data_IF_321939852411
#
_entry.id   IF_321939852411
#
_cell.length_a   1.000
_cell.length_b   1.000
_cell.length_c   1.000
_cell.angle_alpha   90.00
_cell.angle_beta   90.00
_cell.angle_gamma   90.00
#
_symmetry.space_group_name_H-M   'P 1'
#
loop_
_entity.id
_entity.type
_entity.pdbx_description
1 polymer ?
#
# COMPACT_ATOMS: atom_id res chain seq x y z
N UNK A 1 23.81 -1.58 2.65
CA UNK A 1 22.50 -2.06 2.28
C UNK A 1 21.27 -2.09 1.31
N UNK A 2 21.13 -2.41 0.78
CA UNK A 2 19.82 -2.46 -0.56
C UNK A 2 18.98 -2.03 -0.31
N UNK A 3 18.37 -0.53 -0.95
CA UNK A 3 17.38 0.11 -0.39
C UNK A 3 16.39 -0.39 -1.74
N UNK A 4 15.00 -0.78 -1.44
CA UNK A 4 13.97 -0.92 -2.57
C UNK A 4 12.75 -0.24 -2.28
N UNK A 5 12.23 1.10 -3.20
CA UNK A 5 11.56 1.42 -3.04
C UNK A 5 9.64 0.41 -3.27
N UNK A 6 8.76 0.55 -2.57
CA UNK A 6 7.87 -0.23 -3.00
C UNK A 6 6.70 1.08 -2.93
N UNK A 7 5.75 1.15 -3.69
CA UNK A 7 4.60 1.85 -4.04
C UNK A 7 3.20 0.65 -4.24
N UNK A 8 2.53 0.88 -3.56
CA UNK A 8 0.89 0.26 -3.38
C UNK A 8 -0.19 1.27 -3.35
N UNK A 9 -1.01 0.37 -4.11
CA UNK A 9 -2.41 0.95 -4.10
C UNK A 9 -3.64 -0.30 -4.55
N UNK A 10 -4.94 0.23 -3.68
CA UNK A 10 -6.01 -0.42 -3.78
C UNK A 10 -7.44 -0.09 -4.22
N UNK A 11 -7.83 -0.34 -4.73
CA UNK A 11 -9.37 0.04 -5.64
C UNK A 11 -10.32 -0.94 -5.30
N UNK A 12 -11.31 -0.20 -5.37
CA UNK A 12 -12.74 -1.13 -5.03
C UNK A 12 -13.86 -0.51 -5.98
N UNK A 13 -14.72 -1.35 -6.50
CA UNK A 13 -15.96 -1.01 -7.54
C UNK A 13 -17.16 -1.52 -6.56
N UNK A 14 -17.49 -0.43 -6.75
CA UNK A 14 -20.03 -1.27 -6.51
C UNK A 14 -19.96 -0.79 -5.01
N UNK A 15 -21.37 -0.89 -4.91
CA UNK A 15 -21.89 -0.41 -4.34
C UNK A 15 -22.25 -1.49 -2.74
N UNK A 16 -22.47 -1.16 -1.40
CA UNK A 16 -23.26 -2.04 -0.57
C UNK A 16 -23.27 -3.45 -1.03
N UNK A 17 -24.41 -3.18 -1.80
CA UNK A 17 -25.42 -4.49 -2.63
C UNK A 17 -25.13 -5.25 -3.66
N UNK A 18 -23.71 -4.34 -4.24
CA UNK A 18 -23.22 -5.44 -5.40
C UNK A 18 -22.15 -6.03 -4.94
N UNK A 19 -22.08 -7.24 -5.86
CA UNK A 19 -20.65 -7.82 -5.73
C UNK A 19 -19.86 -6.76 -5.81
N UNK A 20 -18.67 -6.33 -5.12
CA UNK A 20 -17.76 -5.52 -5.32
C UNK A 20 -16.43 -6.49 -5.94
N UNK A 21 -15.69 -5.67 -7.19
CA UNK A 21 -14.94 -5.98 -8.07
C UNK A 21 -13.47 -5.28 -7.43
N UNK A 22 -12.86 -5.89 -7.29
CA UNK A 22 -11.53 -5.11 -6.50
C UNK A 22 -10.36 -4.90 -7.39
N UNK A 23 -8.99 -4.25 -7.38
CA UNK A 23 -7.79 -4.10 -8.00
C UNK A 23 -6.19 -3.70 -7.18
N UNK A 24 -5.30 -4.25 -7.24
CA UNK A 24 -4.31 -3.56 -6.82
C UNK A 24 -3.00 -3.51 -7.59
N UNK A 25 -2.28 -2.75 -7.47
CA UNK A 25 -1.55 -2.18 -8.34
C UNK A 25 -0.09 -1.84 -7.03
N UNK A 26 1.18 -2.64 -7.86
CA UNK A 26 2.30 -2.20 -6.75
C UNK A 26 3.59 -2.25 -7.68
N UNK A 27 4.32 -1.34 -7.54
CA UNK A 27 5.74 -0.84 -8.35
C UNK A 27 6.85 -0.88 -7.45
N UNK A 28 7.37 -1.77 -7.79
CA UNK A 28 8.76 -2.20 -7.12
C UNK A 28 10.05 -1.28 -7.83
N UNK A 29 10.51 -0.58 -7.38
CA UNK A 29 11.92 0.35 -7.87
C UNK A 29 13.23 -0.29 -6.79
N UNK A 30 14.45 -0.50 -8.09
CA UNK A 30 15.53 -0.75 -7.35
C UNK A 30 16.27 -0.15 -8.30
N UNK A 31 17.26 1.14 -8.11
CA UNK A 31 18.43 1.65 -8.98
C UNK A 31 17.77 1.98 -10.11
N UNK A 32 16.46 2.63 -10.36
CA UNK A 32 16.12 2.97 -11.73
C UNK A 32 14.96 1.95 -12.31
N UNK A 33 15.77 0.85 -11.55
CA UNK A 33 15.03 -0.76 -13.10
C UNK A 33 13.43 -0.59 -11.99
N UNK A 34 12.33 -0.66 -12.70
CA UNK A 34 11.39 -0.98 -12.17
C UNK A 34 10.49 -1.62 -12.75
N UNK A 35 9.59 -2.78 -12.00
CA UNK A 35 8.47 -3.74 -11.80
C UNK A 35 7.22 -3.70 -11.48
N UNK A 36 6.48 -3.50 -12.39
CA UNK A 36 4.79 -3.23 -12.21
C UNK A 36 4.28 -4.48 -11.74
N UNK A 37 3.56 -4.75 -10.89
CA UNK A 37 2.46 -5.86 -10.75
C UNK A 37 0.92 -5.52 -10.57
N UNK A 38 0.23 -6.24 -11.09
CA UNK A 38 -1.19 -5.93 -10.42
C UNK A 38 -1.69 -7.18 -10.79
N UNK A 39 -3.29 -6.86 -10.41
CA UNK A 39 -4.32 -8.03 -10.09
C UNK A 39 -5.11 -7.80 -9.77
N UNK A 40 -6.49 -8.76 -9.53
CA UNK A 40 -8.00 -8.13 -9.03
C UNK A 40 -8.54 -9.59 -8.76
N UNK A 41 -9.30 -9.48 -7.64
CA UNK A 41 -10.64 -10.24 -6.91
C UNK A 41 -11.49 -9.79 -6.80
N UNK A 42 -12.21 -10.66 -7.38
CA UNK A 42 -13.79 -10.53 -7.38
C UNK A 42 -14.36 -10.66 -5.29
N UNK A 43 -15.64 -9.73 -5.33
CA UNK A 43 -15.71 -10.26 -3.46
C UNK A 43 -14.74 -9.45 -3.04
N UNK A 44 -14.59 -8.53 -3.34
CA UNK A 44 -13.30 -8.09 -1.48
C UNK A 44 -13.68 -6.98 -1.43
N UNK A 45 -12.72 -6.03 -0.73
CA UNK A 45 -12.78 -4.80 -0.56
C UNK A 45 -11.72 -3.97 -0.49
N UNK A 46 -11.47 -2.66 -0.33
CA UNK A 46 -10.90 -1.79 -0.64
C UNK A 46 -9.37 -2.37 0.72
N UNK A 47 -9.68 -2.48 1.44
CA UNK A 47 -8.48 -2.68 2.70
C UNK A 47 -7.77 -4.33 1.76
N UNK A 48 -8.55 -5.03 1.79
CA UNK A 48 -8.05 -6.30 1.24
C UNK A 48 -7.19 -6.24 -0.24
N UNK A 49 -7.32 -4.98 -1.07
CA UNK A 49 -6.31 -4.84 -1.82
C UNK A 49 -5.44 -4.04 -1.90
N UNK A 50 -5.71 -3.47 -0.77
CA UNK A 50 -4.69 -2.39 0.03
C UNK A 50 -3.17 -3.30 0.21
N UNK A 51 -3.85 -4.69 1.14
CA UNK A 51 -3.21 -5.57 1.72
C UNK A 51 -2.23 -6.34 0.46
N UNK A 52 -3.25 -6.74 -0.40
CA UNK A 52 -2.80 -7.96 -1.34
C UNK A 52 -1.16 -6.93 -2.57
N UNK A 53 -1.76 -5.60 -2.24
CA UNK A 53 -0.60 -5.35 -3.55
C UNK A 53 0.41 -5.00 -2.49
N UNK A 54 0.54 -5.14 -1.51
CA UNK A 54 1.88 -5.06 -0.67
C UNK A 54 2.35 -6.66 -0.45
N UNK A 55 1.40 -7.97 -0.19
CA UNK A 55 1.87 -8.56 -0.15
C UNK A 55 2.20 -9.37 -1.26
N UNK A 56 1.98 -8.74 -2.58
CA UNK A 56 2.46 -9.33 -4.07
C UNK A 56 3.47 -9.15 -3.78
N UNK A 57 3.69 -7.66 -3.92
CA UNK A 57 5.24 -6.77 -3.89
C UNK A 57 6.24 -7.55 -2.87
N UNK A 58 5.91 -7.79 -2.11
CA UNK A 58 7.14 -8.59 -1.11
C UNK A 58 7.31 -10.28 -1.36
N UNK A 59 5.91 -10.44 -2.20
CA UNK A 59 6.41 -11.98 -2.84
C UNK A 59 7.35 -11.35 -3.82
N UNK A 60 7.37 -11.05 -4.53
CA UNK A 60 8.45 -10.73 -5.70
C UNK A 60 9.96 -10.73 -5.81
N UNK A 61 9.81 -9.92 -4.11
CA UNK A 61 11.53 -9.86 -3.74
C UNK A 61 11.88 -11.18 -3.17
N UNK A 62 13.51 -11.27 -3.85
CA UNK A 62 14.18 -12.52 -3.82
C UNK A 62 15.09 -13.14 -2.52
N UNK A 63 15.42 -11.25 -1.88
CA UNK A 63 16.38 -11.23 -0.80
C UNK A 63 15.45 -10.79 0.48
N UNK A 64 16.17 -11.85 1.27
CA UNK A 64 15.90 -10.94 3.13
C UNK A 64 17.11 -9.41 3.27
N UNK A 65 17.32 -9.10 4.33
CA UNK A 65 18.03 -8.47 4.94
C UNK A 65 17.69 -7.02 3.63
N UNK A 66 16.73 -6.50 3.09
CA UNK A 66 16.99 -5.20 2.13
C UNK A 66 16.12 -3.98 3.15
N UNK A 67 16.60 -3.15 2.90
CA UNK A 67 15.89 -1.76 3.67
C UNK A 67 14.49 -1.35 2.54
N UNK A 68 13.28 -1.78 3.38
CA UNK A 68 12.13 -1.27 2.21
C UNK A 68 12.29 -0.06 2.79
N UNK A 69 11.46 0.85 1.77
CA UNK A 69 10.39 2.49 1.81
C UNK A 69 8.85 1.95 0.99
N UNK A 70 8.38 1.88 1.83
CA UNK A 70 6.87 1.53 1.71
C UNK A 70 5.75 2.52 1.72
N UNK A 71 5.67 2.90 0.56
CA UNK A 71 4.66 3.71 0.20
C UNK A 71 2.77 3.57 -0.26
N UNK A 72 1.84 3.79 0.76
CA UNK A 72 0.86 3.57 0.74
C UNK A 72 -0.15 4.50 0.72
N UNK A 73 -1.12 5.06 0.29
CA UNK A 73 -2.00 5.98 0.80
C UNK A 73 -3.24 5.01 1.40
N UNK A 74 -3.36 4.36 2.18
CA UNK A 74 -3.94 3.38 3.37
C UNK A 74 -3.77 4.08 4.27
N UNK A 75 -4.26 4.67 4.98
CA UNK A 75 -4.14 4.76 6.57
C UNK A 75 -3.94 3.35 7.44
N UNK A 76 -5.22 2.50 6.89
CA UNK A 76 -5.46 1.12 7.91
C UNK A 76 -4.24 0.32 7.67
N UNK A 77 -3.25 0.11 6.48
CA UNK A 77 -1.78 0.00 6.30
C UNK A 77 -1.05 0.52 7.05
N UNK A 78 -0.77 1.41 6.82
CA UNK A 78 0.44 2.52 7.29
C UNK A 78 0.06 2.52 8.93
N UNK A 79 -0.78 3.02 9.04
CA UNK A 79 -0.94 3.42 10.84
C UNK A 79 -1.16 1.75 11.82
N UNK A 80 -1.18 0.28 11.06
CA UNK A 80 -1.33 -0.91 11.62
C UNK A 80 0.35 -1.06 11.82
N UNK A 81 1.27 -0.56 11.16
CA UNK A 81 2.69 -1.39 11.51
C UNK A 81 3.06 -0.06 11.76
N UNK A 82 3.04 1.44 11.93
CA UNK A 82 3.42 2.46 13.14
C UNK A 82 3.15 2.47 13.73
N UNK A 83 1.82 1.68 14.78
CA UNK A 83 1.07 1.67 16.01
C UNK A 83 1.69 0.19 16.16
N UNK A 84 1.95 -0.42 15.47
CA UNK A 84 2.46 -1.94 16.20
C UNK A 84 1.03 -2.56 16.71
N UNK A 85 0.24 -2.34 15.53
CA UNK A 85 -1.38 -3.17 16.32
C UNK A 85 -1.19 -4.50 15.86
N UNK A 86 -0.50 -4.97 15.41
CA UNK A 86 -0.24 -6.69 15.03
C UNK A 86 0.49 -7.54 16.28
N UNK A 87 1.13 -6.49 16.77
CA UNK A 87 2.02 -7.01 18.68
C UNK A 87 1.06 -7.58 19.44
N UNK A 88 -0.40 -6.75 19.24
CA UNK A 88 -1.39 -6.80 20.48
C UNK A 88 -1.98 -8.19 19.62
N UNK A 89 -2.40 -8.14 18.39
CA UNK A 89 -3.51 -9.14 17.90
C UNK A 89 -2.53 -10.52 18.33
N UNK A 90 -1.03 -10.57 18.10
CA UNK A 90 -0.25 -11.92 18.15
C UNK A 90 -0.35 -11.95 19.69
N UNK A 91 -0.27 -11.42 20.58
CA UNK A 91 -0.57 -11.87 22.33
C UNK A 91 -2.26 -12.54 22.03
N UNK A 92 -3.21 -11.75 21.89
CA UNK A 92 -4.11 -11.96 21.79
C UNK A 92 -4.95 -13.24 21.54
N UNK A 93 -4.29 -13.50 20.36
CA UNK A 93 -4.93 -14.55 19.59
C UNK A 93 -5.77 -14.41 18.30
N UNK A 94 -5.39 -13.36 18.06
CA UNK A 94 -5.96 -12.48 16.39
C UNK A 94 -7.11 -12.07 16.30
N UNK A 95 -7.17 -11.39 17.84
CA UNK A 95 -8.88 -10.65 18.62
C UNK A 95 -8.82 -9.12 18.88
N UNK A 96 -9.98 -8.86 18.72
CA UNK A 96 -10.04 -6.97 18.96
C UNK A 96 -10.09 -7.04 19.98
N UNK A 97 -10.24 -6.46 21.08
CA UNK A 97 -10.94 -5.63 22.05
C UNK A 97 -11.95 -5.83 23.09
N UNK A 98 -12.81 -6.30 21.78
CA UNK A 98 -14.31 -6.91 21.92
C UNK A 98 -14.82 -8.70 21.75
N UNK A 99 -13.53 -8.87 21.57
CA UNK A 99 -13.02 -10.30 21.36
C UNK A 99 -13.45 -11.08 20.16
N UNK A 100 -13.81 -9.73 19.22
CA UNK A 100 -14.35 -10.45 18.01
C UNK A 100 -12.65 -11.03 16.65
N UNK A 101 -12.95 -11.52 15.94
CA UNK A 101 -11.71 -12.15 14.97
C UNK A 101 -11.21 -10.62 14.71
N UNK A 102 -9.80 -10.18 14.34
CA UNK A 102 -9.37 -9.52 13.64
C UNK A 102 -9.95 -9.71 12.14
N UNK A 103 -9.99 -8.33 11.37
CA UNK A 103 -10.38 -8.41 10.04
C UNK A 103 -8.88 -9.02 9.17
N UNK A 104 -9.52 -9.33 8.02
CA UNK A 104 -8.55 -9.51 7.41
C UNK A 104 -6.84 -10.39 8.04
N UNK A 105 -7.19 -10.91 8.94
CA UNK A 105 -6.00 -11.79 9.30
C UNK A 105 -5.11 -12.98 8.64
N UNK A 106 -5.88 -13.38 7.55
CA UNK A 106 -4.92 -13.94 6.77
C UNK A 106 -4.29 -13.61 5.98
N UNK A 107 -4.50 -12.23 5.93
CA UNK A 107 -4.01 -10.85 4.71
C UNK A 107 -2.46 -10.67 6.02
N UNK A 108 -2.81 -10.36 7.20
CA UNK A 108 -1.99 -9.41 8.13
C UNK A 108 -0.84 -10.87 8.32
N UNK A 109 -1.33 -11.88 8.67
CA UNK A 109 -0.39 -13.06 9.08
C UNK A 109 0.41 -13.44 7.85
N UNK A 110 -0.15 -12.72 6.55
CA UNK A 110 1.12 -13.02 5.31
C UNK A 110 2.35 -12.10 5.28
N UNK A 111 1.50 -10.82 5.73
CA UNK A 111 2.29 -9.65 5.43
C UNK A 111 3.17 -9.71 6.56
N UNK A 112 3.14 -10.22 8.02
CA UNK A 112 4.33 -10.22 9.21
C UNK A 112 5.40 -10.98 8.57
N UNK A 113 5.06 -12.55 8.04
CA UNK A 113 6.22 -13.33 7.72
C UNK A 113 6.97 -12.91 6.97
N UNK A 114 6.05 -12.33 5.20
CA UNK A 114 6.86 -11.72 4.16
C UNK A 114 7.94 -10.53 5.02
N UNK A 115 7.31 -9.84 5.56
CA UNK A 115 8.57 -8.61 6.16
C UNK A 115 9.43 -9.47 7.41
N UNK A 116 9.62 -10.37 7.58
CA UNK A 116 10.64 -10.61 8.35
C UNK A 116 11.86 -10.89 8.20
N UNK A 117 12.79 -10.55 8.76
CA UNK A 117 14.30 -10.12 7.85
C UNK A 117 14.18 -9.12 7.37
N UNK A 118 13.38 -8.46 6.95
CA UNK A 118 13.42 -6.83 6.38
C UNK A 118 13.59 -6.15 6.74
N UNK A 119 13.98 -5.03 6.57
CA UNK A 119 14.17 -3.63 7.47
C UNK A 119 12.84 -2.75 6.82
N UNK A 120 11.84 -2.48 6.87
CA UNK A 120 10.86 -1.94 6.42
C UNK A 120 11.02 -0.76 6.94
N UNK A 121 10.59 0.47 6.39
CA UNK A 121 9.50 1.71 6.81
C UNK A 121 8.40 2.32 5.83
N UNK A 122 7.75 2.53 6.37
CA UNK A 122 6.50 2.94 6.07
C UNK A 122 5.63 4.38 5.96
N UNK A 123 5.92 4.97 4.66
CA UNK A 123 5.29 6.09 4.49
C UNK A 123 3.84 6.39 4.02
N UNK A 124 3.21 7.33 4.63
CA UNK A 124 1.61 7.78 4.23
C UNK A 124 1.74 8.58 2.87
N UNK A 125 1.07 8.40 1.96
CA UNK A 125 0.57 9.03 0.35
C UNK A 125 -0.58 9.81 0.80
N UNK A 126 -0.99 11.26 1.44
CA UNK A 126 -2.01 11.44 1.34
C UNK A 126 -2.03 12.55 0.16
N UNK A 127 -3.12 12.83 -0.34
CA UNK A 127 -3.52 13.61 -1.38
C UNK A 127 -2.95 13.48 -2.79
N UNK A 128 -3.64 12.94 -3.35
CA UNK A 128 -3.50 12.91 -5.33
C UNK A 128 -3.10 13.81 -5.84
N UNK A 129 -2.14 13.96 -6.08
CA UNK A 129 -2.00 15.29 -7.42
C UNK A 129 -2.06 14.56 -8.12
N UNK A 130 -3.11 16.22 -9.19
CA UNK A 130 -3.39 15.57 -10.36
C UNK A 130 -1.96 15.49 -11.84
N UNK A 131 -1.86 14.93 -12.37
CA UNK A 131 -0.63 15.20 -13.70
C UNK A 131 -0.10 16.14 -13.69
N UNK A 132 -0.71 17.41 -13.85
CA UNK A 132 -0.06 18.72 -13.96
C UNK A 132 -1.27 19.51 -12.73
N UNK A 133 -0.07 19.48 -11.61
CA UNK A 133 -0.78 20.50 -10.62
C UNK A 133 -0.07 21.43 -10.48
N UNK A 134 -0.76 22.61 -9.79
CA UNK A 134 -0.25 24.11 -10.17
C UNK A 134 0.96 23.94 -9.07
N UNK A 135 2.05 24.97 -9.02
CA UNK A 135 2.65 24.91 -7.85
C UNK A 135 2.42 25.28 -5.63
N UNK A 136 1.24 25.79 -6.02
CA UNK A 136 0.14 26.22 -4.83
C UNK A 136 0.09 24.73 -4.45
N UNK A 137 -0.58 24.08 -4.74
CA UNK A 137 -1.33 22.83 -4.89
C UNK A 137 0.09 21.55 -4.06
N UNK A 138 1.09 21.68 -5.14
CA UNK A 138 2.22 20.68 -4.64
C UNK A 138 2.89 21.01 -3.39
N UNK A 139 2.78 22.19 -3.29
CA UNK A 139 3.36 22.76 -2.03
C UNK A 139 2.47 22.51 -0.53
N UNK A 140 1.36 22.88 -0.88
CA UNK A 140 0.54 22.55 0.41
C UNK A 140 0.51 20.93 0.21
N UNK A 141 0.73 19.80 -0.69
CA UNK A 141 0.83 18.28 -0.24
C UNK A 141 1.78 18.02 0.35
N UNK A 142 2.86 18.54 -0.46
CA UNK A 142 4.30 18.50 0.19
C UNK A 142 4.14 18.45 1.61
N UNK A 143 4.19 19.92 2.44
CA UNK A 143 4.12 20.24 3.43
C UNK A 143 3.05 19.40 4.33
N UNK A 144 2.06 18.80 3.76
CA UNK A 144 1.62 18.02 4.42
C UNK A 144 2.23 15.97 4.58
N UNK A 145 2.40 15.79 3.43
CA UNK A 145 3.49 14.88 3.53
C UNK A 145 5.04 14.79 4.00
N UNK A 146 5.38 15.91 4.53
CA UNK A 146 6.34 15.78 5.12
C UNK A 146 6.20 16.03 6.79
N UNK A 147 4.90 16.63 6.82
CA UNK A 147 4.30 16.78 8.41
C UNK A 147 4.15 15.10 9.02
N UNK A 148 3.89 14.25 8.07
CA UNK A 148 3.14 13.33 8.22
C UNK A 148 4.59 11.91 8.31
N UNK A 149 5.72 11.75 6.79
CA UNK A 149 6.76 11.25 7.13
C UNK A 149 7.82 11.61 7.62
N UNK A 150 8.23 13.17 7.80
CA UNK A 150 9.18 13.33 8.08
C UNK A 150 10.10 14.12 6.21
N UNK A 151 11.83 14.62 6.91
CA UNK A 151 12.11 15.18 5.65
C UNK A 151 12.23 14.65 4.29
N UNK A 152 11.71 15.02 2.94
CA UNK A 152 11.52 14.05 2.20
C UNK A 152 12.27 15.94 0.96
N UNK A 153 12.70 15.35 0.17
CA UNK A 153 12.98 16.95 -0.58
C UNK A 153 11.60 17.15 -1.63
N UNK A 154 11.82 17.66 -2.47
CA UNK A 154 10.45 17.72 -3.42
C UNK A 154 10.50 17.32 -4.15
N UNK A 155 11.91 16.71 -5.11
CA UNK A 155 11.69 16.06 -6.12
C UNK A 155 11.92 14.58 -6.17
N UNK A 156 12.12 14.23 -5.08
CA UNK A 156 11.38 12.90 -4.49
C UNK A 156 10.12 12.26 -3.95
N UNK A 157 9.33 13.87 -3.56
CA UNK A 157 8.24 13.89 -3.57
C UNK A 157 7.36 13.47 -5.17
N UNK A 158 7.44 14.62 -5.46
CA UNK A 158 7.27 14.66 -7.25
C UNK A 158 7.18 13.14 -7.72
N UNK A 159 7.68 12.21 -7.65
CA UNK A 159 8.66 11.21 -7.61
C UNK A 159 7.22 9.85 -6.82
N UNK A 160 7.25 10.57 -5.65
CA UNK A 160 6.55 9.39 -4.90
C UNK A 160 5.51 9.71 -5.72
N UNK A 161 4.48 10.76 -5.66
CA UNK A 161 3.37 11.15 -6.18
C UNK A 161 3.01 10.49 -7.74
N UNK A 162 4.14 10.94 -8.53
CA UNK A 162 3.66 10.02 -9.75
C UNK A 162 3.81 8.46 -9.62
N UNK A 163 4.24 7.48 -8.81
CA UNK A 163 4.54 6.33 -8.99
C UNK A 163 3.18 5.69 -7.82
N UNK A 164 2.66 6.63 -7.03
CA UNK A 164 1.21 6.77 -6.00
C UNK A 164 0.40 6.08 -7.46
N UNK A 165 0.10 7.52 -8.28
CA UNK A 165 -0.57 7.67 -9.45
C UNK A 165 -0.66 5.87 -10.57
N UNK A 166 0.29 5.72 -10.86
CA UNK A 166 0.43 4.79 -11.65
C UNK A 166 -0.06 3.75 -10.86
N UNK A 167 0.47 3.10 -9.81
CA UNK A 167 -0.07 2.28 -8.94
C UNK A 167 -1.88 2.34 -8.41
N UNK A 168 -2.55 3.46 -8.85
CA UNK A 168 -3.63 3.78 -8.54
C UNK A 168 -4.41 3.23 -10.02
N UNK A 169 -3.45 3.62 -11.24
CA UNK A 169 -4.13 3.32 -12.61
C UNK A 169 -4.43 1.77 -12.67
N UNK A 170 -3.25 0.82 -12.20
CA UNK A 170 -3.00 -0.11 -12.32
C UNK A 170 -3.88 -1.36 -11.71
N UNK A 171 -4.08 -0.46 -10.33
CA UNK A 171 -5.39 -1.08 -9.54
C UNK A 171 -6.69 -1.22 -10.26
N UNK A 172 -6.85 -0.03 -10.83
CA UNK A 172 -8.04 0.63 -11.34
C UNK A 172 -8.78 -0.20 -12.69
N UNK A 173 -7.68 -0.30 -13.59
CA UNK A 173 -7.78 -1.00 -14.88
C UNK A 173 -7.61 -2.46 -13.89
N UNK A 174 -7.05 -3.27 -13.37
CA UNK A 174 -6.92 -4.60 -12.78
C UNK A 174 -8.63 -4.61 -11.97
N UNK A 175 -8.99 -4.39 -11.66
CA UNK A 175 -10.86 -3.82 -11.08
C UNK A 175 -11.56 -4.26 -12.76
N UNK A 176 -11.34 -3.39 -13.40
CA UNK A 176 -12.44 -2.76 -14.50
C UNK A 176 -12.17 -4.77 -15.48
N UNK A 177 -11.14 -5.47 -15.03
CA UNK A 177 -11.52 -6.55 -15.80
C UNK A 177 -11.93 -8.11 -15.28
N UNK A 178 -12.25 -7.56 -13.93
CA UNK A 178 -13.16 -8.79 -13.36
C UNK A 178 -14.43 -8.85 -13.90
N UNK A 179 -14.74 -10.03 -14.57
CA UNK A 179 -15.62 -10.33 -15.27
C UNK A 179 -17.10 -10.45 -13.89
N UNK A 180 -18.36 -9.87 -14.44
CA UNK A 180 -19.40 -10.30 -13.88
C UNK A 180 -19.63 -11.76 -13.50
N UNK A 181 -20.05 -12.24 -12.18
CA UNK A 181 -20.70 -13.40 -12.04
C UNK A 181 -22.29 -13.12 -11.67
#
# INVERSE_FOLDING_TARGET
MKTVNIYTDGACSGNQNEKNKGGWGCVLEYNGREKELSGGEADTTNNRMELTALIEGLSALKEKGLALRIFSDSSYLVNCFKNRWYVNWQRNGWKTASKAPVENQDLWMKLIDLLDGQHPSFFLVKGHLPKDPDDARVEKEFRRFTDHNGPFDLDEFRTVCAYNRRCDELATEAAAKIEDR
#
